data_IF_450917559123
#
_entry.id   IF_450917559123
#
_cell.length_a   1.000
_cell.length_b   1.000
_cell.length_c   1.000
_cell.angle_alpha   90.00
_cell.angle_beta   90.00
_cell.angle_gamma   90.00
#
_symmetry.space_group_name_H-M   'P 1'
#
loop_
_entity.id
_entity.type
_entity.pdbx_description
1 polymer ?
#
# COMPACT_ATOMS: atom_id res chain seq x y z
N UNK A 1 -3.55 17.66 -9.61
CA UNK A 1 -2.14 16.75 -9.20
C UNK A 1 -2.22 15.82 -8.87
N UNK A 2 -1.44 14.73 -9.23
CA UNK A 2 -1.72 14.10 -8.08
C UNK A 2 -0.21 13.84 -7.44
N UNK A 3 -0.27 14.38 -5.90
CA UNK A 3 0.79 14.58 -5.21
C UNK A 3 1.86 12.76 -4.98
N UNK A 4 2.90 12.85 -5.30
CA UNK A 4 3.98 11.45 -5.38
C UNK A 4 4.94 11.83 -3.94
N UNK A 5 5.46 10.73 -3.65
CA UNK A 5 6.59 10.48 -3.09
C UNK A 5 7.70 9.96 -3.87
N UNK A 6 8.89 10.44 -3.44
CA UNK A 6 10.22 9.97 -3.86
C UNK A 6 10.69 9.37 -3.40
N UNK A 7 10.56 7.88 -3.96
CA UNK A 7 10.86 6.67 -2.95
C UNK A 7 12.66 6.97 -3.01
N UNK A 8 13.48 5.90 -2.32
CA UNK A 8 14.35 6.26 -2.18
C UNK A 8 15.54 4.99 -3.36
N UNK A 9 14.47 4.31 -4.34
CA UNK A 9 14.80 3.61 -5.61
C UNK A 9 14.66 4.77 -6.35
N UNK A 10 14.45 6.30 -6.59
CA UNK A 10 14.77 7.23 -7.20
C UNK A 10 13.37 7.05 -7.98
N UNK A 11 12.68 6.23 -7.52
CA UNK A 11 10.96 6.27 -8.89
C UNK A 11 9.87 7.10 -7.63
N UNK A 12 8.66 7.06 -8.39
CA UNK A 12 7.91 8.51 -7.53
C UNK A 12 6.96 7.23 -7.50
N UNK A 13 5.78 7.46 -6.41
CA UNK A 13 4.87 6.83 -5.59
C UNK A 13 3.43 8.12 -5.90
N UNK A 14 2.52 7.71 -5.94
CA UNK A 14 1.40 8.62 -6.17
C UNK A 14 0.93 8.69 -4.60
N UNK A 15 0.57 9.02 -3.28
CA UNK A 15 0.44 9.27 -2.32
C UNK A 15 -1.18 8.67 -2.20
N UNK A 16 -1.76 8.42 -2.87
CA UNK A 16 -3.06 7.76 -2.83
C UNK A 16 -3.26 6.36 -3.61
N UNK A 17 -3.69 5.00 -3.32
CA UNK A 17 -3.85 4.58 -4.36
C UNK A 17 -5.23 3.15 -4.13
N UNK A 18 -5.77 2.35 -4.69
CA UNK A 18 -7.00 1.80 -4.64
C UNK A 18 -6.15 0.34 -4.50
N UNK A 19 -6.77 -0.17 -3.12
CA UNK A 19 -6.38 -1.57 -2.61
C UNK A 19 -7.58 -2.51 -3.24
N UNK A 20 -7.30 -3.81 -3.67
CA UNK A 20 -8.15 -4.43 -4.19
C UNK A 20 -8.19 -6.06 -3.50
N UNK A 21 -7.80 -6.02 -2.04
CA UNK A 21 -8.15 -6.68 -1.26
C UNK A 21 -9.55 -6.93 -0.67
N UNK A 22 -9.87 -8.62 -1.02
CA UNK A 22 -10.89 -9.21 -0.84
C UNK A 22 -12.44 -8.45 -1.88
N UNK A 23 -11.58 -7.89 -3.33
CA UNK A 23 -12.77 -7.62 -4.11
C UNK A 23 -12.59 -8.60 -4.93
N UNK A 24 -14.18 -8.97 -5.24
CA UNK A 24 -14.30 -10.35 -5.97
C UNK A 24 -13.67 -9.71 -7.17
N UNK A 25 -12.83 -10.71 -8.30
CA UNK A 25 -12.40 -10.74 -9.57
C UNK A 25 -13.60 -10.43 -10.66
N UNK A 26 -14.65 -10.68 -10.35
CA UNK A 26 -15.95 -10.03 -11.58
C UNK A 26 -16.29 -8.59 -10.69
N UNK A 27 -15.77 -8.41 -9.96
CA UNK A 27 -15.70 -6.93 -9.61
C UNK A 27 -14.39 -5.89 -9.53
N UNK A 28 -13.00 -6.27 -9.88
CA UNK A 28 -12.42 -5.97 -9.57
C UNK A 28 -11.49 -5.25 -10.88
N UNK A 29 -12.12 -5.45 -11.76
CA UNK A 29 -11.76 -5.03 -13.57
C UNK A 29 -13.14 -3.46 -13.15
N UNK A 30 -13.99 -3.97 -13.11
CA UNK A 30 -14.80 -2.44 -12.76
C UNK A 30 -14.46 -1.39 -12.16
N UNK A 31 -14.30 -1.69 -10.23
CA UNK A 31 -13.54 -0.98 -9.52
C UNK A 31 -12.42 -0.46 -9.87
N UNK A 32 -11.34 -0.99 -10.42
CA UNK A 32 -9.65 -0.69 -11.18
C UNK A 32 -10.49 0.57 -12.15
N UNK A 33 -10.96 0.28 -13.49
CA UNK A 33 -11.51 0.91 -14.33
C UNK A 33 -12.04 2.67 -13.79
N UNK A 34 -12.98 2.11 -12.67
CA UNK A 34 -13.46 3.36 -11.97
C UNK A 34 -12.47 4.19 -11.48
N UNK A 35 -11.68 3.26 -11.02
CA UNK A 35 -10.28 4.56 -10.13
C UNK A 35 -9.57 5.36 -11.12
N UNK A 36 -9.55 4.57 -12.34
CA UNK A 36 -8.60 5.63 -13.17
C UNK A 36 -8.99 6.35 -13.98
N UNK A 37 -10.52 5.91 -14.05
CA UNK A 37 -11.32 7.20 -14.95
C UNK A 37 -11.48 8.17 -13.71
N UNK A 38 -11.65 8.19 -12.23
CA UNK A 38 -11.88 9.02 -11.48
C UNK A 38 -10.08 10.14 -11.45
N UNK A 39 -9.24 9.65 -11.59
CA UNK A 39 -7.87 10.01 -11.15
C UNK A 39 -6.96 9.53 -10.54
N UNK A 40 -7.15 8.10 -10.30
CA UNK A 40 -6.40 7.22 -9.30
C UNK A 40 -4.82 6.63 -10.37
N UNK A 41 -3.81 6.74 -10.06
CA UNK A 41 -2.68 6.22 -10.73
C UNK A 41 -1.67 5.24 -9.89
N UNK A 42 -1.99 4.93 -8.62
CA UNK A 42 -1.57 3.95 -7.93
C UNK A 42 -2.76 2.27 -7.52
N UNK A 43 -2.50 1.68 -8.16
CA UNK A 43 -2.90 -0.19 -7.57
C UNK A 43 -2.66 -1.03 -7.28
N UNK A 44 -3.23 -1.37 -6.07
CA UNK A 44 -2.33 -1.77 -4.93
C UNK A 44 -3.38 -3.43 -5.05
N UNK A 45 -2.68 -4.56 -5.46
CA UNK A 45 -2.85 -6.03 -5.40
C UNK A 45 -2.47 -6.73 -4.80
N UNK A 46 -2.41 -7.87 -4.83
CA UNK A 46 -1.66 -9.30 -4.68
C UNK A 46 -1.60 -10.85 -4.91
N UNK A 47 -0.71 -11.36 -5.09
CA UNK A 47 -0.97 -12.58 -5.63
C UNK A 47 -2.01 -13.52 -5.30
N UNK A 48 -1.68 -13.37 -3.40
CA UNK A 48 -2.68 -14.08 -2.72
C UNK A 48 -4.40 -13.28 -2.75
N UNK A 49 -4.70 -12.59 -3.54
CA UNK A 49 -5.96 -11.59 -3.56
C UNK A 49 -6.56 -12.37 -5.25
N UNK A 50 -6.02 -13.13 -6.22
CA UNK A 50 -6.57 -14.11 -7.14
C UNK A 50 -7.10 -13.06 -8.20
N UNK A 51 -6.90 -11.86 -8.05
CA UNK A 51 -7.83 -10.69 -8.87
C UNK A 51 -6.56 -10.26 -9.90
N UNK A 52 -5.53 -10.53 -10.08
CA UNK A 52 -4.25 -9.92 -10.87
C UNK A 52 -4.71 -9.41 -12.37
N UNK A 53 -5.28 -10.73 -12.70
CA UNK A 53 -5.87 -10.69 -14.25
C UNK A 53 -6.21 -9.37 -14.26
N UNK A 54 -7.45 -9.40 -13.80
CA UNK A 54 -8.43 -8.25 -13.70
C UNK A 54 -8.15 -7.17 -13.55
N UNK A 55 -7.60 -6.70 -12.51
CA UNK A 55 -6.46 -5.61 -13.00
C UNK A 55 -5.89 -5.24 -14.08
N UNK A 56 -4.91 -6.33 -14.26
CA UNK A 56 -4.10 -6.36 -15.79
C UNK A 56 -5.20 -5.70 -17.24
N UNK A 57 -6.73 -6.90 -17.13
CA UNK A 57 -7.63 -5.99 -17.84
C UNK A 57 -8.10 -4.44 -18.04
N UNK A 58 -7.95 -4.03 -16.29
CA UNK A 58 -8.68 -2.89 -16.30
C UNK A 58 -7.62 -1.54 -17.01
N UNK A 59 -6.31 -2.11 -16.44
CA UNK A 59 -5.27 -1.30 -16.78
C UNK A 59 -5.50 -1.08 -18.60
N UNK A 60 -5.51 -2.23 -18.70
CA UNK A 60 -5.07 -2.16 -20.59
C UNK A 60 -6.31 -1.59 -21.43
N UNK A 61 -7.31 -1.49 -20.44
CA UNK A 61 -9.08 -1.47 -21.10
C UNK A 61 -8.95 0.31 -20.62
N UNK A 62 -8.69 0.52 -19.80
CA UNK A 62 -8.56 2.39 -19.49
C UNK A 62 -8.06 2.71 -20.65
N UNK A 63 -7.17 2.56 -21.61
CA UNK A 63 -6.49 3.39 -22.54
C UNK A 63 -5.38 4.70 -22.18
N UNK A 64 -5.38 4.04 -20.85
CA UNK A 64 -3.95 5.41 -20.01
C UNK A 64 -2.35 4.50 -20.48
N UNK A 65 -1.90 5.58 -20.97
CA UNK A 65 -0.12 4.65 -20.88
C UNK A 65 0.13 4.19 -19.95
N UNK A 66 0.81 2.55 -19.61
CA UNK A 66 1.14 1.97 -18.81
C UNK A 66 2.43 3.08 -17.71
N UNK A 67 2.73 3.69 -18.29
CA UNK A 67 3.85 4.46 -17.63
C UNK A 67 3.26 5.12 -16.34
N UNK A 68 2.11 5.64 -17.05
CA UNK A 68 1.49 6.72 -15.83
C UNK A 68 0.85 6.00 -14.58
N UNK A 69 0.50 4.34 -15.09
CA UNK A 69 -0.16 3.99 -13.34
C UNK A 69 0.74 3.08 -12.79
N UNK A 70 1.20 3.36 -11.80
CA UNK A 70 1.81 2.43 -11.12
C UNK A 70 1.12 1.33 -10.20
N UNK A 71 1.52 0.51 -10.41
CA UNK A 71 1.23 -0.71 -10.01
C UNK A 71 2.45 -1.91 -9.03
N UNK A 72 1.18 -1.72 -7.71
CA UNK A 72 1.77 -2.69 -6.94
C UNK A 72 1.03 -3.98 -6.68
N UNK A 73 2.19 -5.22 -6.69
CA UNK A 73 1.83 -6.74 -6.60
C UNK A 73 2.69 -6.90 -5.09
N UNK A 74 2.11 -8.46 -4.69
CA UNK A 74 2.82 -9.13 -3.12
C UNK A 74 3.24 -10.32 -3.63
N UNK A 75 4.66 -10.94 -3.64
CA UNK A 75 4.76 -12.57 -3.27
C UNK A 75 4.20 -12.85 -1.97
N UNK A 76 3.88 -14.40 -1.99
CA UNK A 76 2.94 -14.62 -0.78
C UNK A 76 4.40 -15.33 0.16
N UNK A 77 4.10 -15.75 1.33
CA UNK A 77 5.68 -15.93 2.09
C UNK A 77 5.65 -17.65 1.49
N UNK A 78 4.94 -18.21 0.97
CA UNK A 78 5.30 -19.93 0.80
C UNK A 78 6.50 -19.33 -0.68
N UNK A 79 6.37 -17.92 -1.28
CA UNK A 79 7.01 -18.16 -2.59
C UNK A 79 8.69 -17.68 -1.72
N UNK A 80 8.88 -17.04 -0.79
CA UNK A 80 9.89 -16.72 0.31
C UNK A 80 11.42 -18.04 -0.18
N UNK A 81 11.49 -18.04 -1.75
CA UNK A 81 12.89 -18.71 -1.67
C UNK A 81 13.31 -18.34 -2.92
N UNK A 82 14.36 -18.06 -3.71
CA UNK A 82 15.44 -17.17 -4.65
C UNK A 82 14.31 -17.52 -6.16
N UNK A 83 13.98 -19.19 -6.49
CA UNK A 83 13.51 -19.63 -7.46
C UNK A 83 11.95 -19.35 -7.36
N UNK A 84 10.84 -19.43 -6.55
CA UNK A 84 9.90 -19.47 -5.91
C UNK A 84 9.48 -17.85 -6.18
N UNK A 85 10.45 -16.99 -5.48
CA UNK A 85 10.14 -15.51 -5.89
C UNK A 85 10.24 -15.09 -7.41
N UNK A 86 10.67 -15.77 -7.89
CA UNK A 86 11.56 -15.19 -9.28
C UNK A 86 10.03 -16.16 -9.89
N UNK A 87 9.70 -16.92 -9.68
CA UNK A 87 8.62 -18.03 -10.67
C UNK A 87 7.04 -16.57 -9.93
N UNK A 88 7.04 -16.56 -9.20
CA UNK A 88 5.54 -15.92 -8.61
C UNK A 88 5.63 -14.47 -9.21
N UNK A 89 7.07 -13.51 -9.32
CA UNK A 89 7.03 -12.48 -10.07
C UNK A 89 6.30 -12.24 -11.35
N UNK A 90 6.98 -13.43 -12.06
CA UNK A 90 6.77 -13.48 -13.53
C UNK A 90 5.22 -13.75 -14.12
N UNK A 91 4.79 -14.97 -12.91
CA UNK A 91 3.23 -14.96 -13.47
C UNK A 91 2.15 -13.57 -12.99
N UNK A 92 2.80 -12.91 -11.59
CA UNK A 92 2.33 -11.67 -11.66
C UNK A 92 2.55 -11.04 -12.93
N UNK A 93 3.44 -10.77 -13.77
CA UNK A 93 3.39 -10.38 -15.01
C UNK A 93 2.94 -10.69 -15.98
N UNK A 94 2.97 -11.67 -15.53
CA UNK A 94 1.74 -12.29 -16.89
C UNK A 94 0.18 -12.37 -16.22
N UNK A 95 -0.30 -12.44 -15.49
CA UNK A 95 -1.40 -11.90 -15.12
C UNK A 95 -1.83 -10.54 -15.37
N UNK A 96 -0.61 -9.52 -14.87
CA UNK A 96 -0.80 -7.89 -15.23
C UNK A 96 -0.83 -8.04 -16.08
N UNK A 97 -0.21 -8.75 -17.37
CA UNK A 97 -0.20 -8.12 -19.09
C UNK A 97 0.73 -7.31 -19.09
N UNK A 98 1.77 -7.25 -18.63
CA UNK A 98 2.64 -5.84 -18.43
C UNK A 98 4.21 -6.98 -18.48
N UNK A 99 5.10 -5.89 -18.99
CA UNK A 99 6.44 -5.83 -19.12
C UNK A 99 7.55 -5.39 -17.60
N UNK A 100 7.01 -5.06 -16.89
CA UNK A 100 7.20 -4.55 -15.40
C UNK A 100 6.26 -4.20 -14.46
N UNK A 101 6.86 -4.81 -13.48
CA UNK A 101 5.73 -3.84 -12.12
C UNK A 101 6.28 -2.81 -11.45
N UNK A 102 5.79 -2.21 -10.65
CA UNK A 102 6.20 -0.88 -10.46
C UNK A 102 6.67 -1.04 -9.27
N UNK A 103 6.11 -2.10 -8.27
CA UNK A 103 6.25 -2.32 -6.95
C UNK A 103 6.62 -3.38 -6.58
N UNK A 104 7.19 -4.30 -5.89
CA UNK A 104 6.88 -5.99 -5.58
C UNK A 104 6.67 -5.64 -3.96
N UNK A 105 6.47 -6.24 -3.13
CA UNK A 105 6.22 -6.72 -1.81
C UNK A 105 6.49 -7.74 -1.26
N UNK A 106 7.61 -7.71 -0.66
CA UNK A 106 7.02 -9.11 0.38
C UNK A 106 5.59 -9.22 1.20
N UNK A 107 4.81 -9.65 1.06
CA UNK A 107 3.63 -9.32 1.99
C UNK A 107 3.37 -9.84 3.48
N UNK A 108 4.04 -10.65 4.23
CA UNK A 108 4.39 -10.93 5.75
C UNK A 108 5.93 -10.98 6.02
N UNK A 109 6.65 -11.03 6.91
CA UNK A 109 7.77 -11.46 7.21
C UNK A 109 7.79 -13.10 7.31
N UNK A 110 8.36 -13.61 6.38
CA UNK A 110 8.87 -14.76 6.72
C UNK A 110 9.05 -16.22 7.82
N UNK A 111 8.48 -16.44 8.66
CA UNK A 111 9.11 -17.47 9.88
C UNK A 111 9.75 -18.39 10.20
N UNK A 112 10.30 -19.10 9.02
CA UNK A 112 11.51 -19.81 8.82
C UNK A 112 12.15 -19.54 7.48
N UNK A 113 11.85 -19.00 6.23
CA UNK A 113 11.81 -19.16 4.99
C UNK A 113 13.18 -18.38 4.52
N UNK A 114 13.83 -18.69 3.23
CA UNK A 114 15.25 -17.64 2.69
C UNK A 114 14.98 -16.70 2.60
N UNK A 115 14.93 -15.66 3.42
CA UNK A 115 14.80 -13.99 3.33
C UNK A 115 15.82 -13.54 2.85
N UNK A 116 17.26 -14.06 3.02
CA UNK A 116 18.32 -13.58 1.81
C UNK A 116 18.18 -14.04 0.62
N UNK A 117 17.71 -15.13 0.34
CA UNK A 117 18.35 -15.16 -1.32
C UNK A 117 16.32 -15.15 -1.70
N UNK A 118 15.77 -15.12 -1.24
CA UNK A 118 14.28 -14.28 -1.56
C UNK A 118 14.62 -12.43 -1.61
N UNK A 119 15.21 -11.72 -1.12
CA UNK A 119 15.34 -10.83 -1.21
C UNK A 119 16.31 -10.42 -2.54
N UNK A 120 17.80 -11.16 -2.85
CA UNK A 120 17.84 -11.75 -3.84
C UNK A 120 18.02 -11.46 -5.13
N UNK A 121 16.96 -12.69 -4.95
CA UNK A 121 15.51 -12.88 -6.29
C UNK A 121 15.40 -11.51 -6.92
N UNK A 122 14.10 -10.81 -5.61
CA UNK A 122 13.79 -9.25 -6.00
C UNK A 122 14.66 -8.25 -6.86
N UNK A 123 15.95 -8.27 -5.99
CA UNK A 123 17.22 -7.73 -6.58
C UNK A 123 17.30 -7.42 -7.76
N UNK A 124 17.74 -8.91 -8.02
CA UNK A 124 18.14 -9.48 -9.48
C UNK A 124 16.98 -9.31 -10.29
N UNK A 125 15.73 -9.07 -10.14
CA UNK A 125 14.58 -8.77 -10.81
C UNK A 125 14.49 -7.27 -11.02
N UNK A 126 14.92 -6.49 -10.27
CA UNK A 126 14.82 -4.92 -10.17
C UNK A 126 15.93 -4.57 -11.41
N UNK A 127 17.45 -5.37 -11.59
CA UNK A 127 18.53 -5.33 -11.95
C UNK A 127 18.01 -5.61 -13.34
N UNK A 128 17.51 -6.57 -13.84
CA UNK A 128 16.91 -7.01 -14.78
C UNK A 128 15.57 -6.00 -15.54
N UNK A 129 14.98 -5.00 -14.94
CA UNK A 129 14.07 -4.30 -15.06
C UNK A 129 12.69 -4.66 -15.34
N UNK A 130 12.66 -5.88 -14.49
CA UNK A 130 11.21 -6.52 -14.47
C UNK A 130 10.61 -6.25 -13.52
N UNK A 131 11.16 -5.54 -12.33
CA UNK A 131 10.56 -4.64 -11.20
C UNK A 131 11.45 -3.42 -10.87
N UNK A 132 10.74 -2.46 -10.80
CA UNK A 132 10.88 -1.15 -10.61
C UNK A 132 11.51 -0.67 -8.65
N UNK A 133 10.69 -1.01 -7.81
CA UNK A 133 11.02 -0.67 -6.84
C UNK A 133 10.79 -2.21 -5.85
N UNK A 134 11.22 -2.53 -4.53
CA UNK A 134 11.12 -3.37 -3.66
C UNK A 134 10.83 -3.61 -2.38
N UNK A 135 9.86 -3.57 -2.03
CA UNK A 135 9.99 -3.06 -0.38
C UNK A 135 8.91 -4.63 0.17
N UNK A 136 8.32 -4.16 1.38
CA UNK A 136 7.81 -5.11 2.47
C UNK A 136 6.38 -4.91 2.86
N UNK A 137 5.83 -5.89 3.34
CA UNK A 137 4.55 -5.48 3.77
C UNK A 137 4.56 -6.16 5.46
N UNK A 138 4.06 -5.40 6.39
CA UNK A 138 3.95 -6.28 7.78
C UNK A 138 4.99 -6.59 8.49
N UNK A 139 6.17 -5.58 7.82
CA UNK A 139 7.39 -5.25 8.67
C UNK A 139 7.61 -4.79 10.30
N UNK A 140 7.88 -5.67 11.04
CA UNK A 140 8.16 -4.54 12.20
C UNK A 140 10.04 -4.17 11.95
N UNK A 141 10.62 -3.67 13.19
CA UNK A 141 11.62 -3.02 13.07
C UNK A 141 12.36 -3.95 13.26
N UNK A 142 12.38 -5.12 14.06
CA UNK A 142 13.22 -5.98 14.23
C UNK A 142 13.43 -6.74 12.78
N UNK A 143 12.01 -7.17 11.63
CA UNK A 143 12.12 -7.60 10.74
C UNK A 143 12.42 -6.78 9.51
N UNK A 144 12.75 -5.61 9.73
CA UNK A 144 13.59 -4.47 8.76
C UNK A 144 14.81 -4.70 8.90
N UNK A 145 15.45 -5.03 10.11
CA UNK A 145 16.72 -4.99 10.76
C UNK A 145 17.65 -6.27 9.64
N UNK A 146 16.78 -7.37 9.86
CA UNK A 146 17.18 -8.82 9.15
C UNK A 146 17.13 -8.44 7.61
N UNK A 147 16.81 -7.51 7.17
CA UNK A 147 16.62 -6.95 5.65
C UNK A 147 17.72 -6.09 5.52
N UNK A 148 17.88 -5.23 6.57
CA UNK A 148 19.12 -4.72 6.01
C UNK A 148 20.20 -5.15 5.91
N UNK A 149 20.64 -6.39 6.62
CA UNK A 149 21.77 -7.39 6.93
C UNK A 149 22.35 -8.05 5.67
N UNK A 150 21.13 -7.90 4.93
CA UNK A 150 21.51 -8.37 3.53
C UNK A 150 21.19 -8.02 2.15
N UNK A 151 20.58 -6.59 2.68
CA UNK A 151 20.40 -5.96 1.17
C UNK A 151 21.74 -5.35 0.79
N UNK A 152 21.58 -5.34 -0.88
CA UNK A 152 22.52 -4.48 -1.37
C UNK A 152 21.24 -3.28 -2.28
N UNK A 153 19.95 -3.68 -2.09
CA UNK A 153 19.15 -2.73 -2.78
C UNK A 153 17.79 -2.40 -1.63
N UNK A 154 18.10 -1.42 -0.81
CA UNK A 154 17.37 -0.86 0.64
C UNK A 154 15.68 -0.79 0.18
N UNK A 155 14.74 -1.83 1.33
CA UNK A 155 13.42 -1.68 0.39
C UNK A 155 13.15 0.08 0.63
N UNK A 156 11.90 0.33 0.26
CA UNK A 156 11.64 1.44 -0.09
C UNK A 156 10.34 1.50 0.35
N UNK A 157 9.84 0.85 0.49
CA UNK A 157 8.08 0.90 1.27
C UNK A 157 8.01 -0.37 2.43
N UNK A 158 7.40 0.49 3.41
CA UNK A 158 6.86 -0.87 4.48
C UNK A 158 5.37 -0.55 4.59
N UNK A 159 4.84 -1.31 3.59
CA UNK A 159 3.00 -1.21 3.74
C UNK A 159 2.78 -1.97 5.23
N UNK A 160 1.82 -1.33 6.07
CA UNK A 160 1.77 -1.70 7.25
C UNK A 160 -0.11 -1.81 7.78
N UNK A 161 -0.72 -2.40 8.81
CA UNK A 161 -1.52 -1.76 9.27
C UNK A 161 -1.70 -0.20 10.00
N UNK A 162 -2.37 0.79 9.93
CA UNK A 162 -1.63 2.01 9.90
C UNK A 162 -3.46 3.09 9.44
N UNK A 163 -4.09 3.69 10.83
CA UNK A 163 -5.24 3.95 10.78
C UNK A 163 -5.30 5.04 12.47
N UNK A 164 -5.94 5.93 12.66
CA UNK A 164 -5.88 6.53 13.30
C UNK A 164 -5.95 5.75 15.35
N UNK A 165 -6.52 4.84 14.86
CA UNK A 165 -6.31 3.97 16.08
C UNK A 165 -5.05 2.87 16.52
N UNK A 166 -4.21 2.95 15.33
CA UNK A 166 -2.65 2.54 15.48
C UNK A 166 -1.97 3.16 14.04
N UNK A 167 -1.54 4.29 15.11
CA UNK A 167 -0.93 4.85 13.58
C UNK A 167 1.14 4.74 14.10
N UNK A 168 1.04 3.45 14.24
CA UNK A 168 2.27 3.28 13.84
C UNK A 168 3.95 3.87 14.26
N UNK A 169 3.59 5.40 15.32
CA UNK A 169 4.59 6.02 15.46
C UNK A 169 6.17 5.65 15.43
N UNK A 170 5.88 4.51 16.19
CA UNK A 170 7.52 4.32 16.55
C UNK A 170 8.05 3.50 15.12
N UNK A 171 7.24 2.68 14.46
CA UNK A 171 7.90 1.87 13.28
C UNK A 171 7.67 2.79 12.07
N UNK A 172 7.02 4.04 12.10
CA UNK A 172 7.24 4.95 10.87
C UNK A 172 8.34 6.26 11.28
N UNK A 173 8.66 6.75 12.42
CA UNK A 173 10.38 7.29 12.85
C UNK A 173 10.79 6.24 12.74
N UNK A 174 11.12 4.92 13.29
CA UNK A 174 12.36 4.05 12.67
C UNK A 174 12.67 3.45 10.90
N UNK A 175 11.08 3.86 9.77
CA UNK A 175 11.24 3.72 8.76
C UNK A 175 11.66 4.79 8.10
N UNK A 176 11.61 6.31 9.05
CA UNK A 176 11.94 7.12 8.39
C UNK A 176 13.38 7.67 8.12
N UNK A 177 13.77 7.00 9.29
CA UNK A 177 15.34 6.83 9.77
C UNK A 177 16.08 6.29 8.59
N UNK A 178 15.59 5.64 7.54
CA UNK A 178 16.32 5.10 6.56
C UNK A 178 15.69 5.28 5.67
N UNK A 179 14.86 5.88 5.33
CA UNK A 179 13.99 6.84 4.03
C UNK A 179 13.38 5.87 3.59
N UNK A 180 12.66 4.71 4.06
CA UNK A 180 11.49 4.12 4.15
C UNK A 180 10.30 4.59 4.26
N UNK A 181 9.45 4.74 2.83
CA UNK A 181 8.36 5.21 2.94
C UNK A 181 7.14 4.49 3.31
N UNK A 182 6.13 4.80 4.77
CA UNK A 182 5.46 4.12 5.22
C UNK A 182 3.73 4.19 4.10
N UNK A 183 3.20 2.86 3.87
CA UNK A 183 1.68 3.07 3.65
C UNK A 183 0.77 2.19 4.21
N UNK A 184 -0.42 3.22 4.20
CA UNK A 184 -1.56 2.62 5.30
C UNK A 184 -2.12 1.54 4.56
N UNK A 185 -2.08 0.15 4.63
CA UNK A 185 -3.22 -0.75 4.22
C UNK A 185 -4.57 -0.93 5.39
N UNK A 186 -5.60 -0.53 4.98
CA UNK A 186 -6.92 -1.03 5.92
C UNK A 186 -6.95 0.75 6.60
N UNK A 187 -6.89 1.94 6.11
CA UNK A 187 -6.67 3.38 6.57
C UNK A 187 -7.79 3.56 7.15
N UNK A 188 -9.30 3.13 7.01
CA UNK A 188 -10.12 3.30 7.50
C UNK A 188 -10.96 2.06 8.14
N UNK A 189 -10.60 0.97 9.20
CA UNK A 189 -10.53 -0.02 9.56
C UNK A 189 -11.97 -0.94 8.87
N UNK A 190 -12.58 -0.47 7.89
CA UNK A 190 -13.49 -1.06 7.51
C UNK A 190 -14.94 -0.18 7.89
N UNK A 191 -14.91 1.26 7.91
CA UNK A 191 -15.72 2.02 8.55
C UNK A 191 -15.67 2.06 9.96
N UNK A 192 -14.93 1.44 10.89
CA UNK A 192 -15.03 0.89 12.45
C UNK A 192 -14.97 2.04 13.31
N UNK A 193 -14.00 3.36 12.47
CA UNK A 193 -13.37 4.05 13.38
C UNK A 193 -14.48 5.26 13.28
N UNK A 194 -15.40 5.47 11.58
CA UNK A 194 -15.93 6.27 11.35
C UNK A 194 -16.74 6.88 12.74
N UNK A 195 -17.03 6.10 13.85
CA UNK A 195 -17.70 6.52 14.86
C UNK A 195 -16.79 7.35 16.13
N UNK A 196 -15.52 7.65 16.05
CA UNK A 196 -14.74 8.39 16.66
C UNK A 196 -15.07 9.63 16.77
N UNK A 197 -15.18 10.32 17.87
CA UNK A 197 -15.85 11.73 18.30
C UNK A 197 -15.02 12.58 18.19
N UNK A 198 -13.60 12.65 17.75
CA UNK A 198 -12.60 13.56 17.08
C UNK A 198 -13.49 13.80 15.26
N UNK A 199 -12.86 12.35 14.86
CA UNK A 199 -13.39 12.19 13.00
C UNK A 199 -14.46 12.73 12.89
N UNK A 200 -15.90 12.12 13.69
CA UNK A 200 -16.78 12.92 13.41
C UNK A 200 -17.23 14.68 13.50
N UNK A 201 -16.25 15.19 14.76
CA UNK A 201 -15.87 16.47 14.77
C UNK A 201 -15.49 17.32 13.92
N UNK A 202 -14.44 16.97 13.07
CA UNK A 202 -13.44 17.09 11.84
C UNK A 202 -14.40 17.13 11.06
N UNK A 203 -15.29 15.50 10.82
CA UNK A 203 -16.24 15.60 9.24
C UNK A 203 -17.08 17.10 9.57
N UNK A 204 -17.55 16.89 10.49
CA UNK A 204 -18.67 18.41 10.10
C UNK A 204 -17.98 19.73 10.16
N UNK A 205 -16.38 19.95 10.81
CA UNK A 205 -15.95 21.54 10.52
C UNK A 205 -15.38 21.71 8.97
N UNK A 206 -15.37 20.56 8.22
CA UNK A 206 -14.55 20.53 7.15
C UNK A 206 -15.79 20.17 6.00
N UNK A 207 -16.57 19.58 6.30
CA UNK A 207 -17.79 19.17 5.30
C UNK A 207 -17.11 18.18 4.39
N UNK A 208 -16.82 17.46 4.98
CA UNK A 208 -15.90 16.14 4.73
C UNK A 208 -16.83 15.07 5.13
N UNK A 209 -16.50 13.52 4.43
CA UNK A 209 -16.76 12.75 4.89
C UNK A 209 -15.89 12.11 5.96
N UNK A 210 -16.00 11.05 7.10
CA UNK A 210 -15.19 10.34 7.98
C UNK A 210 -13.62 9.62 7.11
N UNK A 211 -14.26 9.62 6.23
CA UNK A 211 -12.80 8.47 5.44
C UNK A 211 -11.67 9.60 4.58
N UNK A 212 -12.58 11.10 4.20
CA UNK A 212 -12.38 11.98 3.80
C UNK A 212 -11.33 12.44 4.57
N UNK A 213 -11.34 12.31 5.79
CA UNK A 213 -10.91 13.50 7.13
C UNK A 213 -9.34 12.03 7.24
N UNK A 214 -9.82 10.81 7.44
CA UNK A 214 -8.95 9.98 7.69
C UNK A 214 -7.79 10.04 6.71
N UNK A 215 -7.89 9.78 5.17
CA UNK A 215 -7.41 9.76 4.11
C UNK A 215 -6.36 11.18 4.03
N UNK A 216 -7.04 12.29 4.56
CA UNK A 216 -6.44 13.90 4.21
C UNK A 216 -5.70 13.78 5.54
N UNK A 217 -5.61 12.91 6.72
CA UNK A 217 -4.71 13.07 8.24
C UNK A 217 -3.50 11.63 7.39
N UNK A 218 -3.79 10.85 7.01
CA UNK A 218 -2.68 9.64 6.19
C UNK A 218 -1.81 10.74 5.42
N UNK A 219 -1.96 11.66 4.81
CA UNK A 219 -1.68 12.17 3.69
C UNK A 219 -0.63 13.53 3.84
N UNK A 220 -1.35 14.20 5.04
CA UNK A 220 -0.46 15.28 5.99
C UNK A 220 0.33 15.03 6.79
N UNK A 221 0.13 12.78 7.30
CA UNK A 221 1.28 12.53 8.06
C UNK A 221 2.36 11.95 7.04
N UNK A 222 2.56 12.04 6.22
CA UNK A 222 3.60 11.82 4.80
C UNK A 222 3.33 10.48 4.83
N UNK A 223 2.30 9.88 4.89
CA UNK A 223 1.58 8.03 4.75
C UNK A 223 1.34 7.92 3.45
N UNK A 224 1.42 6.94 3.01
CA UNK A 224 0.83 6.45 1.07
C UNK A 224 -0.17 5.55 1.71
N UNK A 225 -1.50 6.10 1.15
CA UNK A 225 -2.82 5.77 1.83
C UNK A 225 -3.59 4.81 0.31
N UNK A 226 -4.31 3.43 0.72
CA UNK A 226 -4.61 2.53 0.25
C UNK A 226 -5.87 2.28 0.32
N UNK A 227 -7.12 3.15 0.15
CA UNK A 227 -8.23 3.02 0.39
C UNK A 227 -8.97 2.04 -0.80
N UNK A 228 -9.83 1.11 0.18
CA UNK A 228 -10.36 -0.21 -1.04
C UNK A 228 -11.99 -0.03 -0.34
N UNK A 229 -12.08 0.03 -1.67
CA UNK A 229 -13.81 0.16 -1.92
C UNK A 229 -14.19 -0.63 -3.37
N UNK A 230 -15.17 -0.60 -3.51
CA UNK A 230 -16.22 -1.75 -4.33
C UNK A 230 -17.35 -0.71 -4.99
N UNK A 231 -17.68 -0.02 -4.13
CA UNK A 231 -18.43 1.34 -4.60
C UNK A 231 -17.90 2.20 -5.25
N UNK A 232 -18.67 2.59 -6.39
CA UNK A 232 -17.66 3.49 -7.24
C UNK A 232 -18.15 5.12 -7.00
N UNK A 233 -19.17 5.54 -6.02
CA UNK A 233 -19.28 7.05 -5.25
C UNK A 233 -18.53 6.47 -4.10
N UNK A 234 -17.90 5.97 -3.20
CA UNK A 234 -16.81 6.02 -2.21
C UNK A 234 -15.30 5.99 -3.18
N UNK A 235 -15.02 5.67 -3.99
CA UNK A 235 -14.03 5.41 -5.21
C UNK A 235 -13.20 6.97 -5.44
N UNK A 236 -14.50 7.51 -5.56
CA UNK A 236 -15.07 9.01 -6.31
C UNK A 236 -14.70 9.87 -4.86
N UNK A 237 -15.07 9.51 -4.37
CA UNK A 237 -15.51 10.14 -2.57
C UNK A 237 -14.26 10.70 -1.63
N UNK A 238 -13.33 8.79 -2.01
CA UNK A 238 -12.07 8.89 -1.14
C UNK A 238 -10.94 9.46 -1.93
N UNK A 239 -10.83 9.54 -3.34
CA UNK A 239 -9.93 10.30 -4.08
C UNK A 239 -10.43 11.85 -3.59
N UNK A 240 -11.03 12.48 -3.89
CA UNK A 240 -11.52 13.97 -3.31
C UNK A 240 -10.68 14.34 -1.83
N UNK A 241 -9.65 14.44 -1.66
CA UNK A 241 -9.07 14.96 -0.06
C UNK A 241 -8.14 15.52 -0.69
N UNK A 242 -7.84 16.26 -1.81
CA UNK A 242 -6.93 17.58 -2.30
C UNK A 242 -7.27 19.27 -1.97
N UNK A 243 -8.78 18.94 -2.27
CA UNK A 243 -9.51 20.13 -1.68
C UNK A 243 -9.69 21.23 -0.46
N UNK A 244 -8.86 20.23 0.53
CA UNK A 244 -9.40 21.09 2.04
C UNK A 244 -7.82 20.31 2.56
N UNK A 245 -7.66 21.18 3.75
CA UNK A 245 -6.21 20.90 4.77
C UNK A 245 -6.79 20.88 6.13
N UNK A 246 -6.33 19.59 6.90
CA UNK A 246 -6.57 19.73 8.12
C UNK A 246 -5.75 21.22 9.36
N UNK A 247 -5.47 21.36 9.97
CA UNK A 247 -4.97 22.22 10.87
C UNK A 247 -4.14 21.87 11.15
N UNK A 248 -2.94 22.41 12.25
CA UNK A 248 -2.37 21.75 12.90
C UNK A 248 -2.76 21.02 14.31
N UNK A 249 -3.80 22.19 15.14
CA UNK A 249 -4.29 21.63 15.58
C UNK A 249 -5.59 20.36 15.60
N UNK A 250 -6.27 20.37 14.56
CA UNK A 250 -6.64 19.11 14.85
C UNK A 250 -6.28 18.17 13.98
N UNK A 251 -5.11 18.28 13.26
CA UNK A 251 -3.88 17.09 13.30
C UNK A 251 -3.41 16.21 14.58
N UNK A 252 -3.34 17.24 15.73
CA UNK A 252 -2.69 17.10 17.23
C UNK A 252 -3.96 15.97 17.72
N UNK A 253 -5.07 16.85 17.14
CA UNK A 253 -6.17 16.08 17.91
C UNK A 253 -6.32 14.56 16.89
N UNK A 254 -5.90 14.54 16.30
CA UNK A 254 -6.13 12.85 14.96
C UNK A 254 -4.88 12.50 15.86
N UNK A 255 -3.73 12.86 16.02
CA UNK A 255 -2.28 12.16 16.66
C UNK A 255 -2.88 11.99 18.18
N UNK A 256 -4.14 12.27 19.09
CA UNK A 256 -3.92 11.86 20.52
C UNK A 256 -5.26 10.89 20.69
N UNK A 257 -5.71 10.26 19.92
CA UNK A 257 -6.68 9.38 19.34
C UNK A 257 -6.06 7.97 18.97
N UNK A 258 -5.18 7.91 19.35
CA UNK A 258 -4.12 6.60 19.07
C UNK A 258 -4.20 5.49 20.17
N UNK A 259 -4.43 4.45 19.82
CA UNK A 259 -4.41 3.72 20.76
C UNK A 259 -3.87 2.36 21.36
N UNK A 260 -2.99 2.80 20.25
CA UNK A 260 -1.98 1.60 19.79
C UNK A 260 -2.53 0.08 19.60
N UNK A 261 -3.60 0.30 18.76
CA UNK A 261 -4.25 -0.95 18.85
C UNK A 261 -4.34 -1.45 17.43
N UNK A 262 -3.79 -2.73 17.18
CA UNK A 262 -3.91 -3.46 16.26
C UNK A 262 -5.64 -4.23 16.23
N UNK A 263 -5.85 -4.60 14.89
CA UNK A 263 -6.92 -4.85 14.59
C UNK A 263 -6.98 -6.46 13.41
N UNK A 264 -6.07 -6.34 12.88
CA UNK A 264 -5.53 -7.82 12.14
C UNK A 264 -4.86 -8.41 12.66
N UNK A 265 -4.20 -9.61 11.91
CA UNK A 265 -3.05 -10.34 12.24
C UNK A 265 -1.56 -9.55 12.70
N UNK A 266 -0.97 -10.40 13.96
CA UNK A 266 0.26 -9.80 14.03
C UNK A 266 1.02 -10.54 13.63
N UNK A 267 1.85 -9.56 12.78
CA UNK A 267 3.46 -10.23 11.97
C UNK A 267 3.92 -11.24 13.25
N UNK A 268 4.31 -10.73 14.31
CA UNK A 268 5.01 -11.85 15.28
C UNK A 268 4.53 -13.37 15.10
N UNK A 269 3.05 -13.09 15.37
CA UNK A 269 1.94 -14.20 15.27
C UNK A 269 2.68 -15.05 14.45
N UNK A 270 2.45 -16.46 14.62
CA UNK A 270 2.47 -17.74 13.98
C UNK A 270 1.56 -17.97 13.21
N UNK A 271 2.16 -18.64 12.18
CA UNK A 271 1.10 -19.44 11.07
C UNK A 271 1.09 -18.65 9.73
N UNK A 272 1.94 -18.34 8.97
CA UNK A 272 1.72 -18.93 7.52
C UNK A 272 1.92 -20.05 6.67
#
# INVERSE_FOLDING_TARGET
>A
MNDVVLLHSGNYIPVIGLGTYLTPPEETKRCVLKALETGYRHIDTARFYYNEAEVGEAIIESGIPRRDIFVTTKIWTTDCYYDKAVEAVKDSLDKLKTGYIDMVLIHWPPVNEDLKNTWRALEDMVDGGLIRTIGMSNFKEHHLERVFDIARIMPSVNQVECHPWFQQKALRDFCLQYDIAVEAWAPLLRARIFKEKTIKRLSDKYCKTPAQIILRWDLQEGIITIPKSTHEERIEENFNIFDFELSEEDMECMRAIDKNKRFFRDPDGHGF
#
